data_IF_173653780332
#
_entry.id   IF_173653780332
#
_cell.length_a   1.000
_cell.length_b   1.000
_cell.length_c   1.000
_cell.angle_alpha   90.00
_cell.angle_beta   90.00
_cell.angle_gamma   90.00
#
_symmetry.space_group_name_H-M   'P 1'
#
loop_
_entity.id
_entity.type
_entity.pdbx_description
1 polymer ?
#
# COMPACT_ATOMS: atom_id res chain seq x y z
N UNK A 1 10.82 4.06 -0.20
CA UNK A 1 10.73 3.96 -1.61
C UNK A 1 9.72 3.97 -2.37
N UNK A 2 9.28 4.92 -3.35
CA UNK A 2 8.34 4.14 -4.23
C UNK A 2 8.64 3.58 -5.38
N UNK A 3 7.92 2.05 -5.76
CA UNK A 3 8.36 1.29 -6.67
C UNK A 3 7.62 1.61 -8.35
N UNK A 4 8.23 1.27 -9.04
CA UNK A 4 7.21 1.44 -10.72
C UNK A 4 6.27 0.76 -10.31
N UNK A 5 5.83 -0.32 -9.83
CA UNK A 5 4.51 -1.09 -9.73
C UNK A 5 3.69 -0.12 -8.51
N UNK A 6 4.32 0.73 -7.80
CA UNK A 6 3.27 1.59 -6.97
C UNK A 6 2.91 2.53 -7.86
N UNK A 7 4.12 3.01 -8.70
CA UNK A 7 3.79 4.46 -9.60
C UNK A 7 2.38 3.48 -10.57
N UNK A 8 2.57 2.37 -11.33
CA UNK A 8 1.92 2.08 -12.20
C UNK A 8 0.55 2.31 -11.75
N UNK A 9 0.32 1.48 -10.20
CA UNK A 9 -1.23 0.91 -9.71
C UNK A 9 -2.15 2.57 -9.58
N UNK A 10 -0.89 3.60 -8.76
CA UNK A 10 -0.95 5.11 -8.75
C UNK A 10 -1.79 5.72 -9.90
N UNK A 11 -1.26 5.21 -11.14
CA UNK A 11 -2.12 6.20 -12.47
C UNK A 11 -2.92 5.24 -12.86
N UNK A 12 -3.23 3.88 -12.54
CA UNK A 12 -4.49 3.07 -12.95
C UNK A 12 -5.73 3.85 -12.24
N UNK A 13 -5.09 4.00 -10.96
CA UNK A 13 -6.28 4.60 -10.06
C UNK A 13 -6.48 6.32 -10.01
N UNK A 14 -5.78 6.72 -10.77
CA UNK A 14 -6.10 8.24 -11.46
C UNK A 14 -6.65 8.08 -12.12
N UNK A 15 -6.71 7.02 -13.55
CA UNK A 15 -7.13 7.01 -14.64
C UNK A 15 -8.75 6.46 -15.08
N UNK A 16 -9.13 5.52 -13.68
CA UNK A 16 -10.03 5.13 -13.12
C UNK A 16 -11.43 5.95 -12.53
N UNK A 17 -10.72 7.25 -12.01
CA UNK A 17 -11.36 8.61 -11.31
C UNK A 17 -11.26 8.02 -9.88
N UNK A 18 -10.80 7.34 -9.27
CA UNK A 18 -10.90 6.68 -7.99
C UNK A 18 -10.13 7.72 -6.85
N UNK A 19 -9.04 8.33 -7.59
CA UNK A 19 -8.15 9.54 -6.68
C UNK A 19 -8.12 10.54 -7.66
N UNK A 20 -8.94 11.62 -7.36
CA UNK A 20 -8.82 13.22 -7.66
C UNK A 20 -6.75 13.44 -6.72
N UNK A 21 -6.51 13.85 -7.88
CA UNK A 21 -5.28 14.74 -7.44
C UNK A 21 -5.35 15.56 -6.07
N UNK A 22 -6.77 16.23 -5.62
CA UNK A 22 -6.19 17.11 -4.50
C UNK A 22 -7.13 16.12 -3.27
N UNK A 23 -7.49 14.81 -3.50
CA UNK A 23 -7.51 13.66 -2.80
C UNK A 23 -6.32 13.07 -2.26
N UNK A 24 -5.60 13.05 -2.96
CA UNK A 24 -4.19 12.65 -3.05
C UNK A 24 -2.95 12.90 -2.31
N UNK A 25 -2.98 14.47 -2.80
CA UNK A 25 -2.00 15.59 -2.31
C UNK A 25 -2.23 15.99 -0.69
N UNK A 26 -3.85 16.32 -0.31
CA UNK A 26 -4.01 16.55 0.98
C UNK A 26 -4.47 15.45 2.06
N UNK A 27 -4.89 14.10 1.51
CA UNK A 27 -5.19 12.88 2.25
C UNK A 27 -4.29 11.90 2.23
N UNK A 28 -3.94 11.29 1.03
CA UNK A 28 -2.92 10.05 0.81
C UNK A 28 -1.44 10.16 1.26
N UNK A 29 -1.06 11.16 0.44
CA UNK A 29 0.14 11.42 0.75
C UNK A 29 0.97 11.91 1.82
N UNK A 30 0.31 12.84 2.54
CA UNK A 30 0.71 12.72 3.89
C UNK A 30 0.73 11.74 4.81
N UNK A 31 0.04 10.43 4.62
CA UNK A 31 0.13 9.53 5.09
C UNK A 31 1.21 8.31 4.88
N UNK A 32 1.26 8.57 3.53
CA UNK A 32 2.32 7.39 2.51
C UNK A 32 3.49 8.14 3.31
N UNK A 33 3.77 9.49 3.69
CA UNK A 33 5.08 10.25 4.44
C UNK A 33 5.06 9.57 5.65
N UNK A 34 4.10 9.48 6.44
CA UNK A 34 4.48 8.62 7.66
C UNK A 34 5.22 7.60 7.88
N UNK A 35 5.08 6.55 7.02
CA UNK A 35 6.17 5.65 6.51
C UNK A 35 7.84 5.98 6.81
N UNK A 36 8.66 7.19 6.69
CA UNK A 36 9.08 7.42 6.94
C UNK A 36 9.82 7.49 8.31
N UNK A 37 8.59 7.60 9.28
CA UNK A 37 8.55 7.78 11.10
C UNK A 37 7.81 6.44 11.18
N UNK A 38 7.78 4.91 10.65
CA UNK A 38 6.92 3.70 10.84
C UNK A 38 7.13 3.53 12.40
N UNK A 39 6.66 3.05 13.08
CA UNK A 39 6.21 2.69 14.78
C UNK A 39 6.21 4.09 15.33
N UNK A 40 6.75 5.07 15.36
CA UNK A 40 6.45 6.24 15.95
C UNK A 40 5.27 6.92 15.86
N UNK A 41 4.73 7.16 15.05
CA UNK A 41 3.27 7.32 14.09
C UNK A 41 2.15 6.54 14.94
N UNK A 42 1.39 7.44 15.84
CA UNK A 42 0.04 6.29 16.82
C UNK A 42 -0.75 5.51 15.67
N UNK A 43 -0.92 6.10 14.39
CA UNK A 43 -1.58 5.76 13.14
C UNK A 43 -1.17 4.31 12.99
N UNK A 44 0.02 4.01 13.07
CA UNK A 44 0.89 2.29 13.15
C UNK A 44 0.25 1.12 14.16
N UNK A 45 -0.28 2.03 14.86
CA UNK A 45 -0.55 1.34 15.87
C UNK A 45 -2.07 0.78 15.93
N UNK A 46 -3.09 1.80 14.91
CA UNK A 46 -4.26 1.23 14.67
C UNK A 46 -4.60 0.43 13.63
N UNK A 47 -5.27 -1.02 14.09
CA UNK A 47 -5.65 -2.00 13.41
C UNK A 47 -6.46 -1.80 11.94
N UNK A 48 -7.11 -0.62 12.08
CA UNK A 48 -8.33 -0.54 10.98
C UNK A 48 -7.43 0.10 10.52
N UNK A 49 -6.25 1.22 10.50
CA UNK A 49 -5.55 1.88 9.12
C UNK A 49 -4.59 0.88 8.68
N UNK A 50 -3.76 0.13 9.51
CA UNK A 50 -2.34 -0.26 9.61
C UNK A 50 -2.66 -2.00 9.90
N UNK A 51 -1.76 -2.89 9.15
CA UNK A 51 -1.30 -4.09 9.38
C UNK A 51 -1.07 -4.83 8.61
N UNK A 52 -1.10 -6.08 8.85
CA UNK A 52 -0.21 -7.32 8.06
C UNK A 52 -0.87 -7.65 7.06
N UNK A 53 -0.39 -7.39 5.80
CA UNK A 53 -1.41 -8.13 3.96
C UNK A 53 -1.01 -9.65 4.87
N UNK A 54 -2.39 -10.01 4.00
CA UNK A 54 -2.72 -11.55 3.73
C UNK A 54 -3.05 -12.26 2.46
N UNK A 55 -2.14 -13.37 2.46
CA UNK A 55 -2.23 -13.91 0.73
C UNK A 55 -3.10 -15.35 1.11
N UNK A 56 -3.67 -15.78 2.15
CA UNK A 56 -5.08 -16.47 3.10
C UNK A 56 -5.61 -15.88 4.14
N UNK A 57 -6.56 -16.52 4.48
CA UNK A 57 -7.12 -16.51 5.90
C UNK A 57 -6.00 -16.62 6.93
N UNK A 58 -5.15 -17.60 6.70
CA UNK A 58 -4.42 -18.46 7.58
C UNK A 58 -3.29 -17.75 7.53
N UNK A 59 -2.45 -17.46 6.50
CA UNK A 59 -1.36 -16.54 6.24
C UNK A 59 -1.04 -15.46 5.72
N UNK A 60 0.21 -14.83 6.44
CA UNK A 60 0.53 -13.27 5.93
C UNK A 60 1.92 -13.09 4.95
N UNK A 61 1.36 -11.99 4.95
CA UNK A 61 2.48 -12.28 3.64
C UNK A 61 3.83 -11.63 4.62
N UNK A 62 4.66 -12.20 4.31
CA UNK A 62 6.33 -11.85 5.52
C UNK A 62 6.84 -10.46 5.06
N UNK A 63 7.19 -9.59 5.85
CA UNK A 63 7.18 -7.90 5.97
C UNK A 63 6.22 -7.24 5.03
N UNK A 64 5.16 -7.96 4.70
CA UNK A 64 3.65 -7.41 3.88
C UNK A 64 3.01 -6.81 5.00
N UNK A 65 2.78 -5.55 4.51
CA UNK A 65 1.79 -4.64 5.34
C UNK A 65 0.66 -4.09 4.26
N UNK A 66 -0.39 -3.69 4.93
CA UNK A 66 -0.95 -2.79 4.15
C UNK A 66 -1.83 -1.39 5.32
N UNK A 67 -1.90 -0.29 4.26
CA UNK A 67 -2.57 1.08 4.87
C UNK A 67 -3.69 0.77 4.61
N UNK A 68 -4.80 1.12 5.11
CA UNK A 68 -5.97 0.66 4.74
C UNK A 68 -7.69 2.39 5.09
N UNK A 69 -7.60 2.49 3.62
CA UNK A 69 -8.94 3.98 4.04
C UNK A 69 -9.91 3.41 3.58
N UNK A 70 -10.66 3.29 4.18
CA UNK A 70 -12.14 3.53 4.07
C UNK A 70 -12.81 4.97 4.09
N UNK A 71 -13.80 5.18 3.04
CA UNK A 71 -14.71 5.84 2.91
C UNK A 71 -14.00 7.14 2.45
N UNK A 72 -13.24 6.73 0.94
CA UNK A 72 -11.87 8.02 0.56
C UNK A 72 -13.16 8.83 -0.56
N UNK A 73 -12.94 9.95 -0.83
CA UNK A 73 -13.63 10.40 -2.09
C UNK A 73 -15.21 10.60 -1.23
N UNK A 74 -16.16 10.61 -2.14
CA UNK A 74 -17.47 11.15 -1.76
C UNK A 74 -18.04 9.58 -1.00
N UNK A 75 -17.12 9.54 0.39
CA UNK A 75 -17.74 8.25 0.49
C UNK A 75 -17.64 6.36 0.33
N UNK A 76 -17.76 6.65 -0.89
CA UNK A 76 -17.75 4.95 -1.37
C UNK A 76 -16.56 4.07 -1.97
N UNK A 77 -15.43 4.83 -1.39
CA UNK A 77 -14.11 4.34 -1.64
C UNK A 77 -13.16 3.42 -0.59
N UNK A 78 -13.24 2.50 -0.98
CA UNK A 78 -12.19 1.75 -0.10
C UNK A 78 -10.86 1.43 -0.47
N UNK A 79 -9.90 1.99 -0.25
CA UNK A 79 -8.35 2.20 -0.83
C UNK A 79 -7.56 1.35 -0.31
N UNK A 80 -6.76 0.31 -0.66
CA UNK A 80 -5.68 -0.16 0.17
C UNK A 80 -4.21 -0.11 -0.47
N UNK A 81 -3.21 0.00 0.35
CA UNK A 81 -1.60 0.18 -0.22
C UNK A 81 -0.88 -0.42 0.53
N UNK A 82 -0.53 -1.29 -0.15
CA UNK A 82 0.46 -2.46 0.36
C UNK A 82 2.01 -2.06 0.29
N UNK A 83 2.62 -2.41 1.42
CA UNK A 83 4.08 -1.60 1.80
C UNK A 83 4.71 -3.01 2.37
N UNK A 84 5.72 -3.23 1.45
CA UNK A 84 7.05 -4.16 2.06
C UNK A 84 7.74 -3.34 3.04
N UNK A 85 9.03 -4.18 4.40
CA UNK A 85 8.97 -3.67 4.94
C UNK A 85 10.86 -4.73 5.09
N UNK A 86 11.90 -3.91 4.03
CA UNK A 86 12.88 -4.48 3.57
C UNK A 86 13.81 -3.86 4.21
N UNK A 87 14.72 -5.02 5.19
CA UNK A 87 15.99 -4.21 5.57
C UNK A 87 15.62 -3.09 6.01
N UNK A 88 14.52 -2.97 6.96
CA UNK A 88 14.63 -1.73 7.62
C UNK A 88 14.19 -0.54 6.95
N UNK A 89 13.59 -0.72 5.55
CA UNK A 89 13.15 0.49 4.67
C UNK A 89 11.68 -0.20 4.22
N UNK A 90 10.79 0.80 4.40
CA UNK A 90 9.29 0.83 3.59
C UNK A 90 9.27 1.19 2.20
N UNK A 91 8.48 0.26 1.39
CA UNK A 91 8.46 0.39 -0.28
C UNK A 91 6.80 0.14 -0.73
N UNK A 92 6.61 1.40 -0.98
CA UNK A 92 5.49 1.41 -1.26
C UNK A 92 4.95 0.63 -2.69
N UNK A 93 4.58 -0.45 -2.74
CA UNK A 93 4.58 -1.28 -3.54
C UNK A 93 3.33 -1.96 -4.76
N UNK A 94 2.08 -1.10 -3.78
CA UNK A 94 1.28 -0.93 -5.00
C UNK A 94 -0.02 -0.22 -3.79
N UNK A 95 -0.59 0.32 -5.30
CA UNK A 95 -2.39 0.32 -4.59
C UNK A 95 -3.53 0.22 -5.42
N UNK A 96 -4.62 -0.37 -4.59
CA UNK A 96 -5.78 -0.60 -5.42
C UNK A 96 -6.97 -0.48 -4.55
N UNK A 97 -8.21 -0.16 -5.60
CA UNK A 97 -9.47 0.22 -5.04
C UNK A 97 -9.91 -1.42 -4.22
N UNK A 98 -10.28 -1.81 -3.19
CA UNK A 98 -11.26 -2.57 -2.58
C UNK A 98 -12.41 -2.95 -3.41
N UNK A 99 -12.83 -4.32 -3.74
CA UNK A 99 -13.81 -4.13 -4.65
C UNK A 99 -14.71 -5.83 -4.01
N UNK A 100 -13.91 -6.62 -3.51
CA UNK A 100 -14.21 -7.84 -2.92
C UNK A 100 -13.97 -8.04 -2.17
N UNK A 101 -13.84 -9.58 -1.28
CA UNK A 101 -13.24 -9.81 -0.42
C UNK A 101 -12.09 -10.90 -0.63
N UNK A 102 -12.07 -11.00 -1.01
CA UNK A 102 -11.10 -11.84 -2.47
C UNK A 102 -10.18 -11.04 -2.63
N UNK A 103 -10.02 -10.01 -3.14
CA UNK A 103 -9.37 -8.97 -3.91
C UNK A 103 -8.00 -8.76 -3.23
N UNK A 104 -7.90 -8.58 -1.55
CA UNK A 104 -6.89 -8.49 -0.55
C UNK A 104 -6.39 -9.57 -0.50
N UNK A 105 -6.59 -10.59 -0.77
CA UNK A 105 -5.61 -11.81 -0.98
C UNK A 105 -4.91 -12.51 -2.28
N UNK A 106 -5.66 -11.64 -3.48
CA UNK A 106 -4.33 -11.79 -4.87
C UNK A 106 -3.58 -10.96 -4.67
N UNK A 107 -4.01 -9.81 -3.94
CA UNK A 107 -2.90 -8.55 -3.86
C UNK A 107 -1.86 -9.00 -2.85
N UNK A 108 -2.05 -9.45 -1.70
CA UNK A 108 -1.36 -10.21 -0.79
C UNK A 108 -0.20 -10.70 -1.45
N UNK A 109 -0.57 -11.62 -2.47
CA UNK A 109 0.27 -12.58 -3.35
C UNK A 109 1.33 -12.20 -4.26
N UNK A 110 0.31 -10.79 -4.51
CA UNK A 110 1.35 -9.76 -5.62
C UNK A 110 2.42 -9.51 -4.91
N UNK A 111 1.90 -9.07 -3.50
CA UNK A 111 2.85 -8.40 -2.13
C UNK A 111 3.39 -8.98 -2.41
N UNK A 112 3.95 -10.36 -1.59
CA UNK A 112 4.79 -11.23 -1.28
C UNK A 112 5.67 -11.63 -2.29
N UNK A 113 5.42 -11.90 -3.76
CA UNK A 113 6.00 -11.57 -5.17
C UNK A 113 7.01 -10.48 -5.19
N UNK A 114 6.45 -9.62 -5.14
CA UNK A 114 7.35 -8.21 -5.11
C UNK A 114 8.03 -7.88 -3.60
N UNK A 115 8.12 -8.38 -2.33
CA UNK A 115 8.67 -8.19 -1.30
C UNK A 115 10.32 -8.96 -1.83
N UNK A 116 9.77 -10.41 -2.76
CA UNK A 116 10.86 -11.50 -3.05
C UNK A 116 11.59 -10.62 -4.06
N UNK A 117 11.06 -10.50 -5.06
CA UNK A 117 11.91 -9.59 -5.65
C UNK A 117 12.82 -8.19 -5.43
N UNK A 118 11.90 -7.12 -4.40
CA UNK A 118 12.96 -6.58 -3.49
C UNK A 118 14.19 -6.94 -2.97
N UNK A 119 13.35 -8.05 -2.28
CA UNK A 119 15.14 -8.43 -1.33
C UNK A 119 16.25 -9.44 -2.08
N UNK A 120 15.79 -9.25 -3.68
CA UNK A 120 16.80 -9.87 -5.00
C UNK A 120 16.96 -8.28 -5.59
N UNK A 121 16.57 -7.29 -5.00
CA UNK A 121 17.43 -6.04 -5.77
C UNK A 121 16.58 -5.99 -7.02
N UNK A 122 16.18 -6.66 -7.61
CA UNK A 122 15.39 -6.71 -8.93
C UNK A 122 13.84 -5.95 -9.12
N UNK A 123 13.73 -4.89 -8.46
CA UNK A 123 13.04 -4.09 -8.85
C UNK A 123 13.01 -2.71 -9.28
N UNK A 124 12.61 -1.72 -9.96
CA UNK A 124 12.44 -0.08 -9.84
C UNK A 124 12.12 0.26 -9.32
N UNK A 125 13.02 1.28 -8.44
CA UNK A 125 12.37 2.59 -7.78
C UNK A 125 12.23 4.01 -8.92
N UNK A 126 11.24 4.28 -8.50
CA UNK A 126 10.51 5.82 -9.35
C UNK A 126 10.53 6.97 -8.62
N UNK A 127 11.03 6.93 -7.06
CA UNK A 127 11.01 8.34 -5.94
C UNK A 127 11.35 7.54 -4.86
N UNK A 128 11.64 8.45 -3.83
CA UNK A 128 11.71 8.52 -2.55
C UNK A 128 10.06 8.78 -1.51
N UNK A 129 9.57 7.79 -0.35
CA UNK A 129 8.80 8.20 0.07
C UNK A 129 9.36 9.85 1.10
#
# INVERSE_FOLDING_TARGET
MITSWALDSYLGLKHSGVLPRELYFQRLRPDILRLRALGQDPRFKDARFWGPAKCSPSETVPDGFKMKWHNLGNGNVQLRLCIGLVDGDAFLCQGFKKTSPGQDFREGFKLMERIRLIRQQRHVEKGAL
#
